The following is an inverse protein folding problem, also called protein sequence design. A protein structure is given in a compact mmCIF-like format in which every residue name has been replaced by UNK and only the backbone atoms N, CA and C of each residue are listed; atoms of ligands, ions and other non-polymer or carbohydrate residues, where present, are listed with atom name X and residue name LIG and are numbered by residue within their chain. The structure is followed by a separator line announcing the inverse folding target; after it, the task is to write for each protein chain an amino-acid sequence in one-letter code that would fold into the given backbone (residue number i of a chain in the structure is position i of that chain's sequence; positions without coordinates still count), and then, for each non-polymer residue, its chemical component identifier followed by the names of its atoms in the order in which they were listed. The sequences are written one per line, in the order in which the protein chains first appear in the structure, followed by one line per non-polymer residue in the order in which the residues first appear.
data_IF_788232875373
#
_entry.id   IF_788232875373
#
_cell.length_a   1.000
_cell.length_b   1.000
_cell.length_c   1.000
_cell.angle_alpha   90.00
_cell.angle_beta   90.00
_cell.angle_gamma   90.00
#
_symmetry.space_group_name_H-M   'P 1'
#
loop_
_entity.id
_entity.type
_entity.pdbx_description
1 polymer ?
#
# COMPACT_ATOMS: atom_id res chain seq x y z
N UNK A 1 39.01 -2.90 66.20
CA UNK A 1 37.39 -3.58 66.18
C UNK A 1 36.88 -3.48 67.48
N UNK A 2 37.05 -4.17 68.59
CA UNK A 2 36.34 -4.06 69.87
C UNK A 2 36.10 -2.65 70.49
N UNK A 3 37.21 -1.76 70.32
CA UNK A 3 36.57 -0.08 70.85
C UNK A 3 35.13 0.21 69.78
N UNK A 4 35.01 -0.12 68.63
CA UNK A 4 34.15 0.39 67.63
C UNK A 4 32.97 -0.10 68.02
N UNK A 5 32.50 -1.21 68.13
CA UNK A 5 31.64 -1.84 69.19
C UNK A 5 31.13 -1.90 70.23
N UNK A 6 32.19 -0.95 71.02
CA UNK A 6 31.56 -0.03 72.28
C UNK A 6 31.34 0.73 72.37
N UNK A 7 31.23 1.56 71.43
CA UNK A 7 31.05 2.81 71.50
C UNK A 7 29.20 2.96 70.27
N UNK A 8 29.60 1.72 69.81
CA UNK A 8 28.03 1.72 68.62
C UNK A 8 27.11 0.90 69.94
N UNK A 9 27.60 0.03 70.90
CA UNK A 9 26.71 -0.18 72.11
C UNK A 9 25.94 0.97 73.12
N UNK A 10 26.94 1.97 73.44
CA UNK A 10 26.73 3.48 74.13
C UNK A 10 26.30 4.03 73.05
N UNK A 11 26.36 4.25 72.30
CA UNK A 11 25.25 5.18 71.42
C UNK A 11 23.86 4.51 71.11
N UNK A 12 23.79 3.21 70.77
CA UNK A 12 22.14 2.64 71.56
C UNK A 12 21.42 2.96 72.13
N UNK A 13 22.11 3.04 73.49
CA UNK A 13 21.79 3.44 74.52
C UNK A 13 21.39 4.34 75.07
N UNK A 14 21.92 5.48 74.43
CA UNK A 14 21.31 7.20 74.03
C UNK A 14 20.23 7.43 73.95
N UNK A 15 19.26 8.27 74.36
CA UNK A 15 17.86 8.42 73.85
C UNK A 15 18.15 8.90 72.50
N UNK A 16 19.13 9.69 72.18
CA UNK A 16 19.29 9.74 70.59
C UNK A 16 19.62 8.87 69.46
N UNK A 17 20.69 7.46 70.17
CA UNK A 17 20.86 6.87 69.30
C UNK A 17 19.67 6.00 69.25
N UNK A 18 18.49 5.83 70.69
CA UNK A 18 17.46 5.09 70.30
C UNK A 18 16.35 5.59 68.49
N UNK A 19 16.53 6.87 68.75
CA UNK A 19 15.49 7.63 68.17
C UNK A 19 16.09 7.36 66.67
N UNK A 20 17.57 7.68 66.59
CA UNK A 20 18.27 7.25 64.95
C UNK A 20 17.76 6.12 64.92
N UNK A 21 17.93 4.69 65.35
CA UNK A 21 17.53 3.20 65.16
C UNK A 21 16.39 3.21 64.75
N UNK A 22 15.11 3.59 65.38
CA UNK A 22 13.53 3.68 64.95
C UNK A 22 13.87 4.44 63.57
N UNK A 23 14.06 5.30 63.48
CA UNK A 23 14.09 6.18 62.24
C UNK A 23 14.77 5.51 61.11
N UNK A 24 15.85 4.65 61.49
CA UNK A 24 16.17 4.03 59.85
C UNK A 24 15.51 2.42 59.73
N UNK A 25 15.16 1.81 61.40
CA UNK A 25 14.07 0.97 61.02
C UNK A 25 12.55 1.08 59.74
N UNK A 26 12.33 2.40 60.69
CA UNK A 26 11.05 2.75 59.68
C UNK A 26 11.22 3.56 58.49
N UNK A 27 12.60 4.43 57.95
CA UNK A 27 13.26 4.30 56.63
C UNK A 27 13.11 3.01 56.13
N UNK A 28 13.62 2.05 56.32
CA UNK A 28 13.94 0.66 55.94
C UNK A 28 12.23 0.16 55.27
N UNK A 29 11.74 0.07 56.44
CA UNK A 29 10.02 0.03 55.97
C UNK A 29 9.52 0.84 54.77
N UNK A 30 9.73 1.60 55.03
CA UNK A 30 9.05 2.61 54.06
C UNK A 30 9.28 2.70 52.57
N UNK A 31 11.31 2.41 52.67
CA UNK A 31 11.22 1.65 51.36
C UNK A 31 11.31 0.55 50.60
N UNK A 32 11.30 -0.48 51.33
CA UNK A 32 10.57 -1.90 51.30
C UNK A 32 9.20 -1.51 50.46
N UNK A 33 8.32 -1.16 51.51
CA UNK A 33 6.98 -1.12 50.51
C UNK A 33 7.03 -0.15 49.72
N UNK A 34 8.14 0.72 49.36
CA UNK A 34 7.82 1.55 48.20
C UNK A 34 8.50 0.57 47.20
N UNK A 35 9.30 -0.11 47.12
CA UNK A 35 10.30 -0.95 46.39
C UNK A 35 9.09 -2.21 45.44
N UNK A 36 8.52 -2.74 46.95
CA UNK A 36 7.70 -3.44 46.17
C UNK A 36 5.89 -3.34 45.66
N UNK A 37 6.05 -2.04 46.05
CA UNK A 37 4.67 -1.39 45.01
C UNK A 37 5.35 -0.70 43.83
N UNK A 38 6.50 -0.03 43.89
CA UNK A 38 7.08 -0.27 42.23
C UNK A 38 7.33 -1.45 41.54
N UNK A 39 7.62 -2.71 41.71
CA UNK A 39 7.50 -3.77 40.94
C UNK A 39 6.60 -4.13 40.48
N UNK A 40 5.05 -3.85 41.71
CA UNK A 40 4.07 -4.73 41.52
C UNK A 40 3.64 -4.18 40.29
N UNK A 41 3.55 -2.34 40.34
CA UNK A 41 3.04 -1.49 39.56
C UNK A 41 3.70 -1.90 38.37
N UNK A 42 4.98 -2.16 38.19
CA UNK A 42 5.74 -2.54 36.88
C UNK A 42 5.58 -3.50 36.27
N UNK A 43 5.06 -4.59 37.02
CA UNK A 43 4.86 -5.78 36.52
C UNK A 43 3.28 -6.04 36.20
N UNK A 44 2.44 -4.99 36.19
CA UNK A 44 0.90 -4.40 36.01
C UNK A 44 1.08 -3.79 34.52
N UNK A 45 1.76 -2.83 34.52
CA UNK A 45 1.95 -2.09 33.07
C UNK A 45 2.80 -2.87 32.08
N UNK A 46 3.47 -3.70 32.50
CA UNK A 46 4.18 -4.49 31.20
C UNK A 46 3.08 -5.24 31.12
N UNK A 47 2.37 -6.04 31.85
CA UNK A 47 1.39 -6.89 31.84
C UNK A 47 0.11 -6.67 30.98
N UNK A 48 -0.16 -5.31 30.89
CA UNK A 48 -1.47 -4.57 30.13
C UNK A 48 -0.94 -3.99 29.06
N UNK A 49 0.35 -3.75 28.82
CA UNK A 49 1.13 -3.81 27.25
C UNK A 49 1.21 -4.81 26.42
N UNK A 50 1.72 -5.75 27.45
CA UNK A 50 1.48 -7.11 26.67
C UNK A 50 0.22 -7.73 25.94
N UNK A 51 -0.64 -7.56 27.22
CA UNK A 51 -2.24 -7.57 26.42
C UNK A 51 -2.31 -6.70 25.11
N UNK A 52 -2.38 -5.51 25.41
CA UNK A 52 -2.41 -4.84 24.28
C UNK A 52 -2.04 -4.55 23.11
N UNK A 53 -0.26 -5.31 23.24
CA UNK A 53 0.29 -5.49 22.04
C UNK A 53 -0.21 -6.95 21.12
N UNK A 54 -0.42 -7.87 22.07
CA UNK A 54 -0.93 -8.63 21.46
C UNK A 54 -2.46 -8.84 20.70
N UNK A 55 -3.44 -7.86 21.25
CA UNK A 55 -4.79 -8.37 20.48
C UNK A 55 -4.51 -7.61 19.08
N UNK A 56 -3.47 -6.28 19.44
CA UNK A 56 -2.86 -5.59 18.16
C UNK A 56 -2.62 -6.26 17.22
N UNK A 57 -1.72 -7.28 17.57
CA UNK A 57 -1.09 -8.54 16.55
C UNK A 57 -2.15 -9.31 16.10
N UNK A 58 -3.24 -9.69 16.70
CA UNK A 58 -4.35 -10.58 16.40
C UNK A 58 -4.95 -9.76 15.43
N UNK A 59 -5.48 -8.12 15.67
CA UNK A 59 -6.15 -7.41 15.46
C UNK A 59 -5.15 -6.95 13.58
N UNK A 60 -4.21 -6.81 13.70
CA UNK A 60 -3.15 -6.80 12.25
C UNK A 60 -3.40 -8.17 11.35
N UNK A 61 -3.44 -9.43 12.01
CA UNK A 61 -3.20 -10.50 11.59
C UNK A 61 -4.36 -10.68 10.56
N UNK A 62 -5.52 -10.65 11.27
CA UNK A 62 -6.93 -10.71 10.64
C UNK A 62 -7.22 -9.52 9.49
N UNK A 63 -6.81 -8.55 9.20
CA UNK A 63 -6.97 -7.33 8.54
C UNK A 63 -6.06 -7.87 7.24
N UNK A 64 -4.76 -8.60 7.74
CA UNK A 64 -3.72 -9.05 6.47
C UNK A 64 -4.60 -9.67 5.67
N UNK A 65 -4.96 -11.06 6.44
CA UNK A 65 -5.71 -12.07 5.81
C UNK A 65 -7.37 -11.56 4.95
N UNK A 66 -7.80 -10.62 5.61
CA UNK A 66 -8.79 -10.05 4.84
C UNK A 66 -8.28 -9.28 3.68
N UNK A 67 -7.23 -8.44 3.92
CA UNK A 67 -6.54 -7.79 2.58
C UNK A 67 -6.18 -8.79 1.44
N UNK A 68 -5.17 -9.51 1.92
CA UNK A 68 -4.60 -10.78 0.74
C UNK A 68 -6.17 -11.34 0.33
N UNK A 69 -7.04 -11.78 0.36
CA UNK A 69 -8.32 -11.97 -0.09
C UNK A 69 -8.74 -11.38 -1.21
N UNK A 70 -9.15 -10.03 -0.74
CA UNK A 70 -9.31 -8.90 -1.62
C UNK A 70 -8.87 -8.66 -3.01
N UNK A 71 -7.12 -9.00 -2.24
CA UNK A 71 -5.78 -9.28 -2.89
C UNK A 71 -5.93 -9.75 -4.30
N UNK A 72 -6.44 -11.05 -3.93
CA UNK A 72 -6.53 -12.35 -4.52
C UNK A 72 -7.48 -12.09 -5.65
N UNK A 73 -8.87 -11.95 -5.16
CA UNK A 73 -9.99 -11.45 -5.56
C UNK A 73 -10.19 -10.72 -7.09
N UNK A 74 -9.68 -9.46 -6.51
CA UNK A 74 -9.48 -8.39 -7.80
C UNK A 74 -8.39 -8.98 -8.51
N UNK A 75 -7.12 -9.50 -8.17
CA UNK A 75 -6.66 -9.93 -9.75
C UNK A 75 -7.02 -10.80 -10.61
N UNK A 76 -7.72 -11.67 -9.80
CA UNK A 76 -8.24 -13.09 -10.72
C UNK A 76 -9.29 -12.05 -11.59
N UNK A 77 -10.14 -11.43 -11.05
CA UNK A 77 -10.93 -10.73 -12.01
C UNK A 77 -10.60 -9.96 -12.97
N UNK A 78 -9.42 -9.22 -12.41
CA UNK A 78 -8.48 -8.14 -13.73
C UNK A 78 -7.82 -9.58 -14.80
N UNK A 79 -7.14 -10.56 -14.03
CA UNK A 79 -6.51 -11.54 -15.14
C UNK A 79 -7.82 -11.62 -15.93
N UNK A 80 -8.51 -12.45 -15.73
CA UNK A 80 -10.01 -13.19 -16.31
C UNK A 80 -9.96 -11.94 -17.82
N UNK A 81 -9.87 -10.89 -17.04
CA UNK A 81 -10.84 -9.55 -18.26
C UNK A 81 -9.88 -8.88 -18.66
N UNK A 82 -8.40 -9.21 -18.21
CA UNK A 82 -7.41 -8.92 -19.67
C UNK A 82 -6.51 -9.83 -20.58
N UNK A 83 -7.55 -11.42 -19.92
CA UNK A 83 -7.35 -12.43 -21.42
C UNK A 83 -8.42 -12.14 -21.95
N UNK A 84 -9.80 -11.73 -21.64
CA UNK A 84 -10.74 -11.60 -22.50
C UNK A 84 -11.00 -10.71 -23.89
N UNK A 85 -9.96 -9.29 -23.36
CA UNK A 85 -9.88 -8.37 -24.09
C UNK A 85 -8.72 -8.64 -25.07
N UNK A 86 -7.95 -9.23 -24.64
CA UNK A 86 -6.29 -9.59 -25.82
C UNK A 86 -7.18 -10.94 -26.90
N UNK A 87 -7.79 -12.14 -25.98
CA UNK A 87 -8.68 -12.81 -27.07
C UNK A 87 -9.41 -11.87 -28.13
N UNK A 88 -9.84 -10.95 -27.49
CA UNK A 88 -10.83 -9.79 -28.42
C UNK A 88 -10.77 -9.31 -29.28
N UNK A 89 -9.33 -8.30 -29.33
CA UNK A 89 -8.14 -7.96 -29.50
C UNK A 89 -8.12 -8.57 -30.94
N UNK A 90 -7.47 -10.04 -30.75
CA UNK A 90 -6.69 -10.33 -31.52
C UNK A 90 -7.58 -11.04 -32.73
N UNK A 91 -8.86 -11.71 -32.18
CA UNK A 91 -10.03 -11.82 -33.12
C UNK A 91 -10.46 -10.74 -33.98
N UNK A 92 -10.79 -9.67 -33.53
CA UNK A 92 -11.05 -8.52 -34.41
C UNK A 92 -9.73 -8.29 -35.58
N UNK A 93 -8.19 -7.89 -34.89
CA UNK A 93 -7.30 -8.12 -36.13
C UNK A 93 -6.77 -9.16 -37.23
N UNK A 94 -7.61 -10.19 -37.00
CA UNK A 94 -8.13 -11.23 -37.30
C UNK A 94 -8.96 -11.19 -39.09
N UNK A 95 -10.27 -10.56 -38.10
CA UNK A 95 -11.64 -10.13 -39.02
C UNK A 95 -10.85 -8.95 -39.94
N UNK A 96 -10.10 -8.02 -39.25
CA UNK A 96 -9.95 -6.41 -40.27
C UNK A 96 -9.71 -7.04 -42.03
N UNK A 97 -9.43 -8.04 -42.41
CA UNK A 97 -9.62 -8.68 -43.98
C UNK A 97 -10.80 -8.47 -44.50
N UNK A 98 -11.33 -9.03 -43.83
CA UNK A 98 -13.09 -8.84 -43.98
C UNK A 98 -13.86 -7.94 -43.90
N UNK A 99 -13.70 -6.80 -43.36
CA UNK A 99 -14.20 -4.96 -43.22
C UNK A 99 -13.55 -4.55 -44.06
N UNK A 100 -12.15 -4.82 -44.01
CA UNK A 100 -11.38 -3.88 -45.49
C UNK A 100 -10.57 -4.38 -46.45
N UNK A 101 -12.00 -5.00 -46.95
CA UNK A 101 -11.32 -5.88 -47.93
C UNK A 101 -10.33 -5.00 -49.03
N UNK A 102 -9.41 -6.33 -49.97
CA UNK A 102 -8.52 -5.83 -50.93
C UNK A 102 -8.43 -4.71 -52.04
N UNK A 103 -9.55 -4.65 -52.32
CA UNK A 103 -10.29 -3.59 -53.47
C UNK A 103 -10.41 -2.43 -52.96
N UNK A 104 -10.66 -2.02 -51.38
CA UNK A 104 -10.99 -1.28 -50.57
C UNK A 104 -9.82 -0.64 -49.98
N UNK A 105 -8.91 -1.29 -49.62
CA UNK A 105 -7.86 -0.97 -49.17
C UNK A 105 -6.79 -0.75 -50.41
N UNK A 106 -6.59 -1.15 -51.60
CA UNK A 106 -6.26 -0.65 -52.67
C UNK A 106 -6.48 0.73 -53.22
N UNK A 107 -7.93 1.30 -52.39
CA UNK A 107 -8.59 1.97 -53.26
C UNK A 107 -8.33 3.30 -52.70
N UNK A 108 -8.05 3.36 -50.83
CA UNK A 108 -8.15 3.93 -49.90
C UNK A 108 -6.01 4.63 -49.76
N UNK A 109 -5.71 5.58 -50.07
CA UNK A 109 -4.23 6.09 -50.07
C UNK A 109 -4.20 6.50 -49.17
N UNK A 110 -3.42 6.48 -47.68
CA UNK A 110 -3.73 6.85 -46.50
C UNK A 110 -2.32 7.95 -47.09
N UNK A 111 -2.80 9.17 -46.51
CA UNK A 111 -1.39 10.40 -46.75
C UNK A 111 -0.58 10.10 -45.35
N UNK A 112 0.55 10.46 -46.25
CA UNK A 112 1.60 11.01 -45.06
C UNK A 112 1.32 12.02 -43.95
N UNK A 113 0.38 12.76 -44.14
CA UNK A 113 -0.07 13.74 -43.11
C UNK A 113 -0.81 13.21 -42.54
N UNK A 114 -1.63 12.29 -42.06
CA UNK A 114 -2.63 11.32 -41.60
C UNK A 114 -1.78 10.74 -40.65
N UNK A 115 -1.32 9.93 -41.13
CA UNK A 115 -0.15 8.63 -40.70
C UNK A 115 0.89 9.80 -39.33
N UNK A 116 1.26 10.39 -40.01
CA UNK A 116 2.14 11.44 -38.88
C UNK A 116 1.35 11.88 -37.44
N UNK A 117 0.31 12.60 -38.22
CA UNK A 117 -0.43 13.03 -36.92
C UNK A 117 -0.94 11.89 -35.63
N UNK A 118 -1.61 10.43 -36.74
CA UNK A 118 -2.19 9.72 -35.93
C UNK A 118 -0.81 9.38 -34.82
N UNK A 119 0.87 8.97 -35.44
CA UNK A 119 1.89 8.20 -34.57
C UNK A 119 2.44 8.91 -33.41
N UNK A 120 1.86 10.61 -33.76
CA UNK A 120 2.53 11.53 -32.92
C UNK A 120 1.02 11.71 -32.09
N UNK A 121 0.31 11.78 -32.38
CA UNK A 121 -0.76 11.51 -31.21
C UNK A 121 -0.48 9.98 -30.39
N UNK A 122 -0.40 9.09 -30.73
CA UNK A 122 -0.03 7.93 -30.08
C UNK A 122 1.28 7.83 -29.10
N UNK A 123 2.37 8.99 -29.98
CA UNK A 123 3.83 8.86 -29.29
C UNK A 123 3.93 9.73 -27.64
N UNK A 124 2.55 10.05 -27.16
CA UNK A 124 2.99 10.31 -25.74
C UNK A 124 3.89 11.98 -25.75
N UNK A 125 4.22 12.49 -26.93
CA UNK A 125 5.18 13.79 -27.21
C UNK A 125 3.78 14.81 -26.84
N UNK A 126 4.75 16.02 -26.24
CA UNK A 126 3.93 17.57 -26.26
C UNK A 126 3.60 18.21 -27.30
N UNK A 127 2.45 18.96 -27.38
CA UNK A 127 2.66 19.77 -29.04
C UNK A 127 2.17 19.08 -30.17
N UNK A 128 2.29 19.67 -31.27
CA UNK A 128 1.58 19.34 -32.27
C UNK A 128 2.40 18.58 -33.06
N UNK A 129 3.11 17.77 -34.17
CA UNK A 129 3.94 17.38 -34.87
C UNK A 129 4.43 18.89 -35.68
N UNK A 130 5.60 18.86 -35.87
CA UNK A 130 6.60 19.52 -36.92
C UNK A 130 5.75 20.13 -37.55
N UNK A 131 5.81 20.68 -38.32
CA UNK A 131 4.57 21.17 -40.01
C UNK A 131 4.99 20.28 -40.94
N UNK A 132 4.08 19.76 -41.65
CA UNK A 132 4.25 19.07 -42.36
C UNK A 132 5.08 18.13 -43.29
N UNK A 133 6.39 18.80 -43.60
CA UNK A 133 7.58 18.50 -43.46
C UNK A 133 7.82 17.82 -44.47
N UNK A 134 6.86 18.07 -45.81
CA UNK A 134 6.57 17.41 -46.80
C UNK A 134 5.36 17.51 -47.76
N UNK A 135 4.94 16.60 -48.79
CA UNK A 135 3.30 17.17 -49.05
C UNK A 135 2.32 16.11 -48.43
N UNK A 136 1.16 17.06 -47.41
CA UNK A 136 0.51 15.82 -46.25
C UNK A 136 -0.46 14.87 -46.82
N UNK A 137 -0.44 14.72 -48.95
CA UNK A 137 -1.59 14.34 -49.52
C UNK A 137 -0.99 12.48 -49.90
N UNK A 138 0.74 13.15 -50.44
CA UNK A 138 1.85 12.25 -50.39
C UNK A 138 1.44 10.32 -49.95
N UNK A 139 1.31 9.79 -50.70
CA UNK A 139 1.35 8.26 -50.37
C UNK A 139 1.95 7.73 -49.01
N UNK A 140 1.70 7.25 -47.92
CA UNK A 140 2.40 6.80 -47.15
C UNK A 140 3.13 5.19 -47.01
N UNK A 141 2.51 5.05 -48.13
CA UNK A 141 3.03 3.21 -48.40
C UNK A 141 2.09 2.62 -47.24
N UNK A 142 1.41 3.00 -46.06
CA UNK A 142 1.01 1.93 -45.28
C UNK A 142 -0.51 1.80 -46.13
N UNK A 143 -0.85 0.34 -46.06
CA UNK A 143 -2.49 0.28 -46.03
C UNK A 143 -3.23 0.54 -45.49
N UNK A 144 -4.34 1.27 -45.65
CA UNK A 144 -5.53 1.05 -44.96
C UNK A 144 -5.72 0.26 -43.38
N UNK A 145 -5.92 -1.30 -44.08
CA UNK A 145 -5.76 -2.71 -43.53
C UNK A 145 -5.22 -2.35 -42.14
N UNK A 146 -3.69 -2.42 -42.37
CA UNK A 146 -2.70 -2.20 -41.08
C UNK A 146 -3.00 -0.69 -40.44
N UNK A 147 -3.32 -0.40 -41.28
CA UNK A 147 -3.53 1.29 -40.05
C UNK A 147 -4.86 1.22 -39.14
N UNK A 148 -5.65 0.14 -39.72
CA UNK A 148 -6.76 -0.39 -39.00
C UNK A 148 -6.69 -1.63 -37.87
N UNK A 149 -5.71 -2.24 -38.17
CA UNK A 149 -5.10 -3.21 -37.78
C UNK A 149 -4.45 -2.47 -36.44
N UNK A 150 -4.07 -1.64 -36.44
CA UNK A 150 -3.02 -0.70 -35.35
C UNK A 150 -4.02 -0.29 -34.63
N UNK A 151 -4.99 0.52 -34.80
CA UNK A 151 -6.20 0.93 -34.50
C UNK A 151 -7.08 0.12 -33.28
N UNK A 152 -7.18 -0.99 -34.20
CA UNK A 152 -8.01 -2.39 -33.27
C UNK A 152 -6.80 -2.59 -32.05
N UNK A 153 -5.79 -3.10 -32.28
CA UNK A 153 -4.47 -2.87 -31.46
C UNK A 153 -4.01 -1.99 -30.09
N UNK A 154 -4.14 -0.96 -30.71
CA UNK A 154 -4.53 -0.06 -29.74
C UNK A 154 -5.59 0.39 -28.72
N UNK A 155 -6.98 0.36 -28.87
CA UNK A 155 -7.83 0.11 -28.59
C UNK A 155 -7.97 -1.12 -27.70
N UNK A 156 -7.46 -2.26 -28.10
CA UNK A 156 -7.18 -3.23 -26.72
C UNK A 156 -6.78 -3.25 -26.00
N UNK A 157 -5.39 -2.06 -26.39
CA UNK A 157 -4.40 -1.91 -25.47
C UNK A 157 -5.02 -0.89 -24.25
N UNK A 158 -6.07 0.18 -24.57
CA UNK A 158 -6.41 1.16 -23.79
C UNK A 158 -7.67 0.63 -23.05
N UNK A 159 -8.15 -0.57 -23.42
CA UNK A 159 -9.46 -1.26 -22.84
C UNK A 159 -8.66 -2.31 -22.04
N UNK A 160 -7.45 -2.49 -21.75
CA UNK A 160 -6.62 -3.37 -21.20
C UNK A 160 -6.10 -2.60 -19.63
N UNK A 161 -5.61 -1.17 -20.27
CA UNK A 161 -5.50 -0.13 -18.88
C UNK A 161 -6.35 0.65 -18.04
N UNK A 162 -7.55 0.37 -18.66
CA UNK A 162 -8.74 0.97 -18.34
C UNK A 162 -9.77 -0.40 -17.01
N UNK A 163 -9.44 -1.46 -17.72
CA UNK A 163 -9.78 -2.67 -16.57
C UNK A 163 -8.92 -2.26 -15.56
N UNK A 164 -7.67 -2.38 -15.61
CA UNK A 164 -6.47 -1.97 -14.60
C UNK A 164 -6.87 -0.89 -13.60
N UNK A 165 -7.15 0.29 -13.75
CA UNK A 165 -7.74 1.41 -13.58
C UNK A 165 -8.64 1.80 -12.65
N UNK A 166 -10.17 0.38 -13.41
CA UNK A 166 -11.45 -0.02 -12.22
C UNK A 166 -10.76 -0.95 -11.61
N UNK A 167 -9.82 -2.15 -11.57
CA UNK A 167 -9.17 -3.08 -10.55
C UNK A 167 -8.86 -2.09 -9.63
N UNK A 168 -8.17 -1.75 -9.71
CA UNK A 168 -6.77 -0.52 -8.94
C UNK A 168 -8.00 0.09 -7.73
N UNK A 169 -9.08 1.44 -8.51
CA UNK A 169 -10.11 1.84 -7.43
C UNK A 169 -10.95 1.16 -6.38
N UNK A 170 -11.19 -0.17 -7.35
CA UNK A 170 -12.16 -1.44 -6.52
C UNK A 170 -11.03 -2.16 -5.59
N UNK A 171 -10.45 -2.29 -5.76
CA UNK A 171 -9.20 -2.60 -4.59
C UNK A 171 -9.20 -1.65 -3.45
N UNK A 172 -9.02 -0.65 -3.80
CA UNK A 172 -8.74 0.09 -2.77
C UNK A 172 -9.81 0.82 -1.94
N UNK A 173 -10.48 0.59 -2.81
CA UNK A 173 -12.48 1.26 -1.69
C UNK A 173 -12.22 -0.18 -0.82
N UNK A 174 -12.11 -1.53 -1.39
CA UNK A 174 -12.24 -2.48 -0.05
C UNK A 174 -11.38 -2.41 0.52
N UNK A 175 -9.56 -2.40 0.30
CA UNK A 175 -8.92 -2.21 1.44
C UNK A 175 -9.19 -0.78 2.43
N UNK A 176 -9.37 0.23 2.01
CA UNK A 176 -10.23 1.77 2.85
C UNK A 176 -11.21 1.08 3.35
N UNK A 177 -11.93 0.31 3.24
CA UNK A 177 -13.43 -0.14 4.06
C UNK A 177 -12.49 -1.16 4.92
N UNK A 178 -12.30 -1.95 4.70
CA UNK A 178 -11.50 -2.51 5.34
C UNK A 178 -10.36 -1.80 6.46
N UNK A 179 -9.85 -1.31 6.36
CA UNK A 179 -8.88 -0.24 7.10
C UNK A 179 -9.98 0.39 8.26
N UNK A 180 -10.73 0.99 7.76
CA UNK A 180 -11.42 1.84 8.35
C UNK A 180 -12.26 1.22 9.50
N UNK A 181 -12.77 -0.10 8.91
CA UNK A 181 -13.74 -0.56 9.96
C UNK A 181 -13.09 -1.26 10.93
N UNK A 182 -11.81 -2.00 10.77
CA UNK A 182 -10.93 -2.60 11.91
C UNK A 182 -9.95 -1.78 13.01
N UNK A 183 -9.16 -0.83 12.36
CA UNK A 183 -8.20 -0.12 12.73
C UNK A 183 -8.87 1.73 13.60
N UNK A 184 -9.44 1.40 14.32
CA UNK A 184 -9.76 3.01 14.70
C UNK A 184 -8.33 3.91 14.65
N UNK A 185 -8.94 5.32 14.68
CA UNK A 185 -7.94 6.62 14.64
C UNK A 185 -7.24 6.20 16.11
N UNK A 186 -5.81 6.27 16.22
CA UNK A 186 -5.73 6.02 18.11
C UNK A 186 -6.23 7.27 18.78
N UNK A 187 -6.92 6.94 20.08
CA UNK A 187 -7.33 7.64 21.09
C UNK A 187 -6.80 9.08 21.04
N UNK A 188 -7.25 10.30 20.82
CA UNK A 188 -6.30 11.44 20.87
C UNK A 188 -5.83 11.95 22.19
N UNK A 189 -5.88 10.84 22.82
CA UNK A 189 -5.15 11.70 24.35
C UNK A 189 -4.75 10.07 25.40
N UNK A 190 -3.44 10.25 25.88
CA UNK A 190 -2.93 9.17 26.53
C UNK A 190 -3.91 8.92 28.00
#
# INVERSE_FOLDING_TARGET
MIALLAAAWAFLKSPIGRWVCVALVVAGMLFAVRAEGYRAGKADTLAAEAQRVAEAVQRVAKVEKAGQAITAEVGETLTATKVEIQYRTKLQIEKVIEYVPVESDRACIVGSGALRLHDHAFSGLPGLPSGAGGPVQADSGVPLSALVADDVEFAGTAYSWKAEAVAWRDWYRRQADLHSKTIKAPDPTP
#
